data_IF_093335489198
#
_entry.id   IF_093335489198
#
_cell.length_a   1.000
_cell.length_b   1.000
_cell.length_c   1.000
_cell.angle_alpha   90.00
_cell.angle_beta   90.00
_cell.angle_gamma   90.00
#
_symmetry.space_group_name_H-M   'P 1'
#
loop_
_entity.id
_entity.type
_entity.pdbx_description
1 polymer ?
#
# COMPACT_ATOMS: atom_id res chain seq x y z
N UNK A 1 13.68 -37.16 37.90
CA UNK A 1 12.10 -36.87 37.70
C UNK A 1 11.81 -35.01 38.42
N UNK A 2 11.61 -34.25 38.14
CA UNK A 2 10.91 -33.68 36.68
C UNK A 2 11.08 -32.47 36.48
N UNK A 3 11.79 -31.73 35.85
CA UNK A 3 11.94 -30.32 36.14
C UNK A 3 10.25 -29.58 35.58
N UNK A 4 9.92 -28.59 36.87
CA UNK A 4 9.01 -27.49 36.71
C UNK A 4 10.10 -26.44 36.10
N UNK A 5 9.58 -26.45 34.61
CA UNK A 5 9.98 -24.94 33.79
C UNK A 5 8.48 -24.28 33.49
N UNK A 6 7.88 -23.37 33.58
CA UNK A 6 6.85 -22.86 33.49
C UNK A 6 6.60 -22.88 32.18
N UNK A 7 5.18 -23.20 31.65
CA UNK A 7 5.00 -23.22 30.32
C UNK A 7 3.96 -21.85 30.67
N UNK A 8 4.60 -20.88 30.47
CA UNK A 8 4.07 -19.19 30.30
C UNK A 8 4.69 -18.91 28.87
N UNK A 9 3.65 -19.29 27.27
CA UNK A 9 3.32 -18.33 26.46
C UNK A 9 2.45 -19.05 26.20
N UNK A 10 1.07 -18.91 26.23
CA UNK A 10 0.02 -19.68 25.81
C UNK A 10 -1.23 -18.91 25.28
N UNK A 11 -0.64 -17.34 25.29
CA UNK A 11 -2.12 -16.42 24.87
C UNK A 11 -1.00 -15.60 23.59
N UNK A 12 -1.01 -15.74 22.64
CA UNK A 12 -0.90 -14.89 21.13
C UNK A 12 -1.75 -14.15 21.07
N UNK A 13 -2.49 -13.05 21.53
CA UNK A 13 -3.46 -12.27 21.09
C UNK A 13 -4.27 -12.49 19.67
N UNK A 14 -5.25 -13.18 20.16
CA UNK A 14 -6.06 -13.26 18.72
C UNK A 14 -6.46 -12.67 17.98
N UNK A 15 -6.16 -12.04 16.74
CA UNK A 15 -7.05 -11.43 15.67
C UNK A 15 -7.78 -9.81 15.80
N UNK A 16 -6.89 -8.77 15.56
CA UNK A 16 -7.70 -8.08 15.20
C UNK A 16 -8.16 -7.59 13.53
N UNK A 17 -9.47 -7.87 13.71
CA UNK A 17 -10.11 -8.28 12.34
C UNK A 17 -10.02 -9.71 11.67
N UNK A 18 -9.18 -10.81 12.21
CA UNK A 18 -9.37 -12.26 11.64
C UNK A 18 -8.29 -12.23 11.10
N UNK A 19 -7.31 -11.16 11.09
CA UNK A 19 -6.22 -11.44 10.28
C UNK A 19 -4.55 -11.83 11.10
N UNK A 20 -4.16 -12.83 10.78
CA UNK A 20 -3.13 -13.11 11.27
C UNK A 20 -1.51 -11.97 11.64
N UNK A 21 -1.67 -11.80 12.55
CA UNK A 21 -0.31 -10.78 13.60
C UNK A 21 1.33 -11.12 12.72
N UNK A 22 1.13 -12.73 12.39
CA UNK A 22 2.58 -12.54 11.76
C UNK A 22 2.06 -12.39 10.50
N UNK A 23 3.21 -11.11 9.91
CA UNK A 23 3.05 -10.89 8.78
C UNK A 23 3.65 -11.85 7.78
N UNK A 24 3.99 -13.16 7.89
CA UNK A 24 5.34 -13.97 7.01
C UNK A 24 3.98 -14.95 6.71
N UNK A 25 2.53 -15.22 7.24
CA UNK A 25 2.29 -16.70 7.14
C UNK A 25 0.72 -16.03 6.54
N UNK A 26 0.57 -14.50 6.29
CA UNK A 26 -0.44 -13.85 5.10
C UNK A 26 -0.45 -14.48 3.61
N UNK A 27 -1.61 -15.01 3.18
CA UNK A 27 -1.31 -15.66 2.30
C UNK A 27 -1.23 -14.66 1.06
N UNK A 28 -0.48 -13.38 0.91
CA UNK A 28 -0.09 -12.23 0.22
C UNK A 28 1.23 -12.26 -0.01
N UNK A 29 1.99 -13.84 0.46
CA UNK A 29 3.24 -13.16 0.07
C UNK A 29 4.00 -13.24 -1.34
N UNK A 30 3.27 -14.09 -1.73
CA UNK A 30 3.21 -14.29 -3.77
C UNK A 30 3.38 -12.84 -4.22
N UNK A 31 3.20 -12.07 -3.63
CA UNK A 31 3.14 -10.53 -4.04
C UNK A 31 4.51 -9.92 -4.02
N UNK A 32 5.25 -10.33 -2.78
CA UNK A 32 6.95 -10.38 -3.18
C UNK A 32 8.08 -10.24 -3.43
N UNK A 33 7.82 -11.89 -4.50
CA UNK A 33 9.00 -12.14 -5.18
C UNK A 33 8.31 -11.50 -6.54
N UNK A 34 7.77 -11.11 -7.08
CA UNK A 34 7.42 -9.89 -8.33
C UNK A 34 7.77 -8.30 -7.95
N UNK A 35 8.61 -8.20 -8.75
CA UNK A 35 9.43 -6.14 -8.30
C UNK A 35 8.47 -5.70 -8.95
N UNK A 36 7.17 -5.09 -8.49
CA UNK A 36 5.97 -4.75 -9.07
C UNK A 36 7.34 -3.07 -8.31
N UNK A 37 7.07 -2.52 -10.02
CA UNK A 37 7.70 -0.83 -9.32
C UNK A 37 6.89 0.33 -10.11
N UNK A 38 6.29 0.76 -9.07
CA UNK A 38 5.15 1.85 -9.38
C UNK A 38 6.35 3.07 -9.71
N UNK A 39 5.42 3.93 -10.51
CA UNK A 39 6.02 5.18 -11.28
C UNK A 39 6.21 6.36 -10.34
N UNK A 40 6.64 6.39 -8.44
CA UNK A 40 6.54 7.43 -7.90
C UNK A 40 8.30 8.27 -7.74
N UNK A 41 7.49 9.31 -8.18
CA UNK A 41 8.49 10.16 -8.22
C UNK A 41 9.09 10.89 -6.92
N UNK A 42 8.64 10.37 -5.54
CA UNK A 42 10.20 10.76 -4.64
C UNK A 42 9.15 11.94 -3.32
N UNK A 43 7.66 12.05 -3.94
CA UNK A 43 7.50 13.09 -3.34
C UNK A 43 6.78 12.58 -1.63
N UNK A 44 7.79 13.31 -0.32
CA UNK A 44 7.16 12.54 0.71
C UNK A 44 5.80 12.96 0.96
N UNK A 45 5.74 14.18 0.95
CA UNK A 45 3.87 14.87 1.35
C UNK A 45 3.00 14.20 0.83
N UNK A 46 3.11 13.66 -0.51
CA UNK A 46 2.50 12.84 -1.18
C UNK A 46 2.24 11.74 -0.74
N UNK A 47 3.29 11.07 -0.27
CA UNK A 47 3.47 9.55 0.31
C UNK A 47 2.35 10.28 1.56
N UNK A 48 2.71 10.69 2.39
CA UNK A 48 2.22 10.74 3.61
C UNK A 48 0.84 11.19 4.19
N UNK A 49 0.12 12.12 2.92
CA UNK A 49 -1.24 12.07 2.28
C UNK A 49 -1.79 10.61 1.87
N UNK A 50 -1.60 9.79 1.56
CA UNK A 50 -1.66 8.25 1.12
C UNK A 50 -2.06 7.55 2.43
N UNK A 51 -0.33 7.87 3.03
CA UNK A 51 -0.60 7.14 4.46
C UNK A 51 -1.54 7.58 5.17
N UNK A 52 -1.69 8.78 5.32
CA UNK A 52 -2.87 8.94 6.55
C UNK A 52 -4.05 8.57 6.06
N UNK A 53 -4.59 8.38 4.57
CA UNK A 53 -5.88 8.08 4.03
C UNK A 53 -5.71 6.06 4.45
N UNK A 54 -4.43 5.60 4.53
CA UNK A 54 -4.30 3.90 4.83
C UNK A 54 -4.60 3.87 6.45
N UNK A 55 -4.20 4.78 6.83
CA UNK A 55 -4.54 5.14 8.73
C UNK A 55 -5.87 4.80 8.98
N UNK A 56 -6.77 6.06 8.34
CA UNK A 56 -7.89 6.14 8.42
C UNK A 56 -8.53 4.89 7.93
N UNK A 57 -8.57 4.12 6.93
CA UNK A 57 -9.22 2.93 6.61
C UNK A 57 -9.20 1.86 7.72
N UNK A 58 -7.67 1.08 7.48
CA UNK A 58 -6.89 0.03 7.91
C UNK A 58 -6.32 0.37 9.45
N UNK A 59 -6.03 1.38 10.16
CA UNK A 59 -5.51 1.53 11.14
C UNK A 59 -3.34 1.69 11.21
N UNK A 60 -3.06 1.76 12.29
CA UNK A 60 -1.74 1.90 12.17
C UNK A 60 -0.49 1.15 11.81
N UNK A 61 -1.01 -0.09 11.87
CA UNK A 61 0.01 -1.43 11.75
C UNK A 61 -0.32 -1.41 10.14
N UNK A 62 -1.42 -1.22 9.32
CA UNK A 62 -1.34 -0.90 7.61
C UNK A 62 -0.33 0.61 7.46
N UNK A 63 -0.97 1.65 8.13
CA UNK A 63 -0.02 2.65 7.46
C UNK A 63 1.37 2.55 8.00
N UNK A 64 2.33 1.96 8.83
CA UNK A 64 3.18 1.49 8.88
C UNK A 64 3.63 0.86 7.87
N UNK A 65 2.85 -0.25 7.55
CA UNK A 65 3.33 -0.92 6.18
C UNK A 65 3.37 -0.46 4.81
N UNK A 66 2.97 0.75 4.74
CA UNK A 66 2.25 1.30 3.40
C UNK A 66 3.91 1.51 2.69
N UNK A 67 4.01 0.95 1.67
CA UNK A 67 5.22 1.17 0.54
C UNK A 67 4.70 1.60 -0.81
N UNK A 68 4.56 3.40 -1.09
CA UNK A 68 4.62 3.74 -2.26
C UNK A 68 5.23 2.95 -3.37
N UNK A 69 6.33 2.21 -3.69
CA UNK A 69 6.96 1.50 -4.81
C UNK A 69 6.13 0.68 -5.07
N UNK A 70 5.85 -0.37 -3.78
CA UNK A 70 5.28 -1.69 -4.29
C UNK A 70 3.98 -2.15 -4.09
N UNK A 71 3.33 -1.39 -3.03
CA UNK A 71 2.03 -2.05 -2.88
C UNK A 71 0.68 -1.18 -2.55
N UNK A 72 1.34 0.10 -3.69
CA UNK A 72 -0.06 1.34 -3.95
C UNK A 72 0.39 1.57 -5.15
N UNK A 73 -0.71 1.62 -5.84
CA UNK A 73 -0.54 1.49 -7.54
C UNK A 73 -1.97 1.87 -8.24
N UNK A 74 -1.95 2.62 -9.42
CA UNK A 74 -2.97 2.88 -10.15
C UNK A 74 -3.51 1.15 -10.53
N UNK A 75 -5.12 1.61 -11.20
CA UNK A 75 -5.66 0.48 -11.73
C UNK A 75 -5.13 0.09 -12.72
N UNK A 76 -4.71 0.59 -13.33
CA UNK A 76 -3.58 -0.06 -14.74
C UNK A 76 -2.68 -0.70 -14.40
N UNK A 77 -1.91 -0.34 -13.39
CA UNK A 77 -0.75 -1.37 -13.09
C UNK A 77 -0.62 -2.48 -12.27
N UNK A 78 -2.19 -2.23 -11.64
CA UNK A 78 -2.44 -3.26 -10.69
C UNK A 78 -3.31 -4.26 -11.70
N UNK A 79 -4.00 -4.12 -12.76
CA UNK A 79 -3.73 -5.23 -13.70
C UNK A 79 -2.83 -5.53 -14.85
N UNK A 80 -1.70 -4.76 -15.12
CA UNK A 80 -0.61 -5.20 -15.59
C UNK A 80 -0.07 -6.50 -14.51
N UNK A 81 0.01 -5.97 -13.63
CA UNK A 81 0.48 -7.28 -12.67
C UNK A 81 -0.10 -8.89 -12.38
N UNK A 82 -1.66 -9.05 -12.98
CA UNK A 82 -2.62 -9.59 -12.77
C UNK A 82 -3.43 -9.79 -11.55
N UNK A 83 -3.44 -8.57 -11.34
CA UNK A 83 -4.58 -8.36 -10.34
C UNK A 83 -5.30 -7.50 -10.59
N UNK A 84 -6.97 -7.33 -10.22
CA UNK A 84 -8.16 -6.52 -10.35
C UNK A 84 -8.51 -6.23 -9.16
N UNK A 85 -8.94 -5.04 -8.83
CA UNK A 85 -9.35 -3.95 -7.70
C UNK A 85 -10.99 -4.41 -7.71
N UNK A 86 -10.82 -4.51 -6.26
CA UNK A 86 -12.25 -5.38 -5.77
C UNK A 86 -13.76 -4.58 -6.04
N UNK A 87 -14.73 -4.99 -6.27
CA UNK A 87 -15.60 -4.28 -6.78
C UNK A 87 -16.20 -3.32 -5.45
N UNK A 88 -16.64 -2.43 -5.74
CA UNK A 88 -17.09 -0.76 -4.54
C UNK A 88 -15.80 -0.44 -3.73
N UNK A 89 -14.50 -1.09 -3.91
CA UNK A 89 -13.80 -0.28 -3.13
C UNK A 89 -13.45 1.52 -4.00
N UNK A 90 -12.88 1.76 -3.26
CA UNK A 90 -12.88 3.69 -2.73
C UNK A 90 -11.40 3.47 -3.40
N UNK A 91 -10.84 4.40 -4.20
CA UNK A 91 -9.96 4.60 -4.58
C UNK A 91 -9.47 5.38 -3.52
N UNK A 92 -8.37 5.61 -3.20
CA UNK A 92 -6.77 6.71 -2.04
C UNK A 92 -6.22 8.07 -3.38
N UNK A 93 -6.98 9.11 -2.62
CA UNK A 93 -6.22 9.88 -3.99
C UNK A 93 -4.93 10.58 -3.64
N UNK A 94 -3.99 10.19 -4.66
CA UNK A 94 -2.39 11.20 -4.76
C UNK A 94 -2.74 12.26 -5.11
N UNK A 95 -1.72 13.08 -5.03
CA UNK A 95 -1.37 14.24 -6.20
C UNK A 95 0.13 14.12 -6.31
N UNK A 96 -0.09 14.58 -7.61
CA UNK A 96 1.53 14.89 -8.15
C UNK A 96 1.36 16.30 -8.96
N UNK A 97 2.44 17.07 -9.11
CA UNK A 97 2.79 18.21 -9.20
C UNK A 97 3.08 18.26 -10.88
N UNK A 98 2.71 18.54 -11.97
CA UNK A 98 2.99 18.23 -13.44
C UNK A 98 3.67 19.68 -13.56
N UNK A 99 4.89 19.89 -14.25
CA UNK A 99 5.60 20.88 -14.38
C UNK A 99 5.34 21.22 -16.43
N UNK A 100 4.70 21.69 -16.77
CA UNK A 100 4.29 22.37 -18.12
C UNK A 100 5.64 23.05 -18.54
N UNK A 101 6.29 22.42 -19.52
CA UNK A 101 7.15 23.05 -19.98
C UNK A 101 6.80 23.35 -21.60
N UNK A 102 7.22 25.00 -22.72
CA UNK A 102 6.90 25.07 -23.52
C UNK A 102 7.78 24.32 -24.31
N UNK A 103 7.73 25.30 -25.81
CA UNK A 103 8.63 24.43 -26.67
C UNK A 103 10.23 24.93 -26.70
N UNK A 104 10.40 25.51 -25.64
CA UNK A 104 11.76 25.86 -25.71
C UNK A 104 12.40 24.93 -24.09
N UNK A 105 11.41 24.01 -23.45
CA UNK A 105 12.05 23.36 -22.01
C UNK A 105 11.53 24.19 -20.99
N UNK A 106 11.57 25.35 -20.72
CA UNK A 106 11.23 26.25 -19.95
C UNK A 106 10.15 26.12 -19.38
N UNK A 107 9.73 25.99 -18.12
CA UNK A 107 8.53 24.88 -16.99
C UNK A 107 7.59 27.04 -16.88
N UNK A 108 6.68 26.95 -17.81
CA UNK A 108 5.50 27.86 -17.53
C UNK A 108 4.86 27.84 -16.61
N UNK A 109 4.14 26.58 -16.68
CA UNK A 109 3.09 26.63 -15.48
C UNK A 109 2.98 24.70 -14.27
N UNK A 110 2.97 25.42 -13.36
CA UNK A 110 2.56 23.98 -11.89
C UNK A 110 1.43 24.21 -11.91
N UNK A 111 0.50 22.59 -12.11
CA UNK A 111 -0.48 21.99 -11.52
C UNK A 111 -0.71 20.71 -11.13
N UNK A 112 -1.48 20.86 -9.85
CA UNK A 112 -1.46 19.46 -8.86
C UNK A 112 -2.51 18.59 -10.27
N UNK A 113 -2.02 17.18 -10.39
CA UNK A 113 -2.77 16.61 -10.77
C UNK A 113 -3.44 15.14 -10.03
N UNK A 114 -4.55 14.90 -9.69
CA UNK A 114 -5.05 13.79 -8.63
C UNK A 114 -4.64 12.53 -9.26
N UNK A 115 -3.98 11.55 -9.37
CA UNK A 115 -4.51 9.95 -9.42
C UNK A 115 -4.63 8.84 -8.11
N UNK A 116 -5.83 8.67 -8.90
CA UNK A 116 -6.75 6.98 -8.05
C UNK A 116 -5.41 6.14 -7.85
N UNK A 117 -5.08 5.96 -6.27
CA UNK A 117 -4.57 4.69 -6.23
C UNK A 117 -5.04 3.71 -5.51
N UNK A 118 -4.87 2.33 -5.75
CA UNK A 118 -5.39 1.23 -4.58
C UNK A 118 -4.23 0.94 -3.49
N UNK A 119 -4.15 0.28 -2.53
CA UNK A 119 -3.54 -0.41 -1.89
C UNK A 119 -4.10 -1.88 -1.78
N UNK A 120 -2.79 -2.45 -1.64
CA UNK A 120 -3.04 -3.78 -1.90
C UNK A 120 -4.20 -4.97 -1.15
N UNK A 121 -4.30 -4.24 -0.32
CA UNK A 121 -5.83 -4.71 0.65
C UNK A 121 -7.06 -4.99 -0.48
N UNK A 122 -6.92 -4.00 -1.62
CA UNK A 122 -8.16 -3.94 -2.11
C UNK A 122 -7.95 -4.30 -3.27
N UNK A 123 -7.45 -5.50 -3.49
CA UNK A 123 -7.23 -5.67 -4.66
C UNK A 123 -6.97 -7.29 -5.00
N UNK A 124 -7.40 -7.94 -5.68
CA UNK A 124 -7.52 -9.92 -5.38
C UNK A 124 -6.54 -10.30 -6.51
N UNK A 125 -6.16 -11.39 -6.75
CA UNK A 125 -5.25 -12.27 -7.95
C UNK A 125 -7.16 -12.55 -9.31
N UNK A 126 -6.31 -11.78 -10.25
CA UNK A 126 -7.46 -11.87 -12.11
C UNK A 126 -8.01 -13.44 -12.21
#
# INVERSE_FOLDING_TARGET
MGKLSDAFLGLSDTAINGLPTDFKTRPYFHYMDKKILSTWTGSEATSDIVRKQILARWGEAEAKNYDPKSNCLTFNRWLENGFKVKAGEKAIKSFIVIEKKDKDGVVVSKYPKSINLFYFLQVEEA
#
